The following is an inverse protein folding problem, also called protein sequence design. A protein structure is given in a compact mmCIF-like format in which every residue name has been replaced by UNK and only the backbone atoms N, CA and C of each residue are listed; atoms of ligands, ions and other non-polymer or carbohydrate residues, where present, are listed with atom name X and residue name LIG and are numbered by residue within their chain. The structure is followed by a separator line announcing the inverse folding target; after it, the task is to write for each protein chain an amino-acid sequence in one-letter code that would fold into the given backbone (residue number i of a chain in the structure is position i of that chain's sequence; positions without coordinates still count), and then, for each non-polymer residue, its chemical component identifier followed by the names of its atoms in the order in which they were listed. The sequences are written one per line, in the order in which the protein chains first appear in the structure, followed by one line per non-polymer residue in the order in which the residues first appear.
data_IF_761860695650
#
_entry.id   IF_761860695650
#
_cell.length_a   1.000
_cell.length_b   1.000
_cell.length_c   1.000
_cell.angle_alpha   90.00
_cell.angle_beta   90.00
_cell.angle_gamma   90.00
#
_symmetry.space_group_name_H-M   'P 1'
#
loop_
_entity.id
_entity.type
_entity.pdbx_description
1 polymer ?
#
# COMPACT_ATOMS: atom_id res chain seq x y z
N UNK A 1 9.88 -0.37 -22.81
CA UNK A 1 10.52 -1.50 -23.94
C UNK A 1 10.75 -2.61 -23.21
N UNK A 2 10.27 -3.30 -23.29
CA UNK A 2 10.17 -5.01 -24.08
C UNK A 2 11.46 -5.54 -22.78
N UNK A 3 10.36 -6.57 -21.81
CA UNK A 3 11.49 -7.37 -20.94
C UNK A 3 10.41 -8.58 -21.20
N UNK A 4 8.69 -8.24 -21.28
CA UNK A 4 8.45 -9.24 -21.60
C UNK A 4 8.02 -10.24 -22.33
N UNK A 5 8.63 -10.52 -23.79
CA UNK A 5 8.35 -11.09 -24.24
C UNK A 5 9.45 -12.33 -24.84
N UNK A 6 10.90 -12.51 -23.37
CA UNK A 6 11.82 -13.43 -23.86
C UNK A 6 11.15 -14.48 -23.11
N UNK A 7 10.47 -13.89 -21.54
CA UNK A 7 10.23 -15.05 -20.49
C UNK A 7 9.27 -16.24 -20.78
N UNK A 8 8.14 -15.94 -21.85
CA UNK A 8 7.17 -16.91 -22.01
C UNK A 8 6.91 -17.56 -23.65
N UNK A 9 8.59 -17.56 -23.94
CA UNK A 9 8.67 -18.40 -25.37
C UNK A 9 9.19 -19.40 -25.19
N UNK A 10 10.57 -19.04 -23.64
CA UNK A 10 11.53 -20.38 -23.11
C UNK A 10 10.24 -21.16 -22.17
N UNK A 11 9.27 -21.22 -21.90
CA UNK A 11 8.70 -22.09 -21.04
C UNK A 11 7.32 -22.84 -21.67
N UNK A 12 6.83 -21.79 -22.96
CA UNK A 12 6.03 -22.64 -24.09
C UNK A 12 7.30 -23.75 -24.78
N UNK A 13 8.32 -23.35 -25.41
CA UNK A 13 9.06 -24.62 -26.18
C UNK A 13 9.39 -25.62 -25.39
N UNK A 14 9.80 -25.48 -23.86
CA UNK A 14 10.09 -26.56 -22.95
C UNK A 14 8.95 -27.43 -22.93
N UNK A 15 7.46 -27.34 -22.62
CA UNK A 15 6.10 -27.41 -22.60
C UNK A 15 6.10 -28.48 -24.38
N UNK A 16 6.04 -27.50 -24.89
CA UNK A 16 5.56 -28.18 -26.52
C UNK A 16 6.65 -29.10 -26.71
N UNK A 17 7.99 -29.04 -26.84
CA UNK A 17 9.07 -30.18 -26.93
C UNK A 17 8.89 -31.33 -26.39
N UNK A 18 8.38 -31.08 -24.98
CA UNK A 18 8.25 -32.61 -23.88
C UNK A 18 6.51 -33.22 -24.30
N UNK A 19 5.90 -32.46 -24.64
CA UNK A 19 4.50 -33.08 -25.54
C UNK A 19 4.30 -33.38 -26.63
N UNK A 20 5.54 -33.06 -27.57
CA UNK A 20 5.82 -33.51 -28.98
C UNK A 20 6.72 -35.38 -28.22
N UNK A 21 7.79 -35.45 -27.94
CA UNK A 21 8.19 -36.49 -27.63
C UNK A 21 7.35 -37.79 -27.03
N UNK A 22 6.24 -37.39 -26.05
CA UNK A 22 5.54 -38.13 -25.88
C UNK A 22 4.43 -38.59 -27.10
N UNK A 23 4.76 -38.27 -28.20
CA UNK A 23 3.51 -38.34 -29.23
C UNK A 23 4.16 -38.79 -30.35
N UNK A 24 5.71 -39.44 -30.06
CA UNK A 24 6.35 -39.77 -31.42
C UNK A 24 6.87 -41.03 -31.18
N UNK A 25 6.42 -41.82 -30.20
CA UNK A 25 6.22 -43.26 -29.74
C UNK A 25 7.73 -44.22 -29.93
N UNK A 26 8.64 -44.08 -29.68
CA UNK A 26 9.91 -44.28 -29.84
C UNK A 26 10.34 -45.30 -28.60
N UNK A 27 10.11 -46.58 -28.61
CA UNK A 27 10.16 -47.59 -27.51
C UNK A 27 11.66 -47.75 -26.88
N UNK A 28 12.49 -46.90 -27.22
CA UNK A 28 14.01 -47.04 -27.41
C UNK A 28 14.71 -45.91 -26.28
N UNK A 29 13.96 -45.09 -25.49
CA UNK A 29 14.19 -43.65 -24.93
C UNK A 29 13.65 -44.21 -23.35
N UNK A 30 12.83 -45.50 -22.90
CA UNK A 30 12.89 -45.74 -21.58
C UNK A 30 13.55 -46.08 -20.82
N UNK A 31 15.01 -46.38 -21.24
CA UNK A 31 15.78 -47.13 -20.89
C UNK A 31 17.16 -45.98 -20.39
N UNK A 32 16.69 -44.82 -21.01
CA UNK A 32 17.38 -43.56 -20.82
C UNK A 32 16.71 -42.83 -19.44
N UNK A 33 15.49 -42.66 -19.24
CA UNK A 33 14.89 -42.35 -17.90
C UNK A 33 14.83 -43.23 -16.73
N UNK A 34 15.70 -43.84 -16.45
CA UNK A 34 15.47 -44.78 -15.32
C UNK A 34 16.66 -44.41 -14.30
N UNK A 35 17.98 -43.77 -14.46
CA UNK A 35 18.70 -43.36 -13.62
C UNK A 35 18.94 -41.94 -13.61
N UNK A 36 17.84 -41.67 -13.62
CA UNK A 36 17.95 -39.64 -12.75
C UNK A 36 16.94 -39.78 -11.57
N UNK A 37 17.31 -40.86 -10.96
CA UNK A 37 16.85 -40.97 -9.12
C UNK A 37 17.73 -40.49 -8.58
N UNK A 38 18.97 -39.64 -9.04
CA UNK A 38 19.68 -38.41 -7.96
C UNK A 38 19.03 -37.26 -8.43
N UNK A 39 17.81 -37.45 -7.12
CA UNK A 39 17.45 -36.64 -6.73
C UNK A 39 18.53 -34.79 -7.15
N UNK A 40 17.90 -34.11 -8.21
CA UNK A 40 18.71 -32.72 -8.56
C UNK A 40 18.29 -31.78 -7.13
N UNK A 41 19.98 -31.32 -6.94
CA UNK A 41 19.74 -30.56 -6.20
C UNK A 41 18.82 -29.74 -5.75
N UNK A 42 18.67 -29.53 -4.85
CA UNK A 42 17.52 -28.31 -4.66
C UNK A 42 17.85 -26.94 -4.70
N UNK A 43 17.39 -26.09 -5.65
CA UNK A 43 17.76 -25.02 -5.97
C UNK A 43 17.72 -23.84 -4.67
N UNK A 44 18.90 -23.55 -4.14
CA UNK A 44 19.23 -22.43 -3.40
C UNK A 44 19.06 -21.41 -2.99
N UNK A 45 18.32 -20.96 -4.46
CA UNK A 45 18.03 -19.61 -4.73
C UNK A 45 16.58 -19.24 -3.83
N UNK A 46 15.67 -19.93 -3.55
CA UNK A 46 14.31 -19.59 -2.89
C UNK A 46 14.59 -19.31 -1.31
N UNK A 47 15.66 -19.98 -0.86
CA UNK A 47 16.53 -19.79 0.67
C UNK A 47 16.83 -18.21 0.78
N UNK A 48 18.01 -18.18 -0.29
CA UNK A 48 18.71 -17.23 -0.11
C UNK A 48 18.17 -16.23 -0.75
N UNK A 49 17.50 -16.10 -1.38
CA UNK A 49 16.44 -15.11 -1.65
C UNK A 49 15.25 -14.60 0.02
N UNK A 50 14.59 -15.45 -0.18
CA UNK A 50 14.12 -15.01 1.35
C UNK A 50 14.95 -14.82 2.55
N UNK A 51 16.10 -15.40 2.87
CA UNK A 51 17.30 -14.55 3.66
C UNK A 51 17.64 -13.05 3.40
N UNK A 52 17.68 -12.16 2.03
CA UNK A 52 17.95 -11.09 1.53
C UNK A 52 16.34 -10.49 1.91
N UNK A 53 15.77 -10.81 1.31
CA UNK A 53 14.42 -10.51 2.16
C UNK A 53 14.26 -9.94 3.41
N UNK A 54 14.10 -11.33 4.18
CA UNK A 54 13.70 -11.25 5.57
C UNK A 54 15.19 -10.32 6.28
N UNK A 55 16.20 -10.03 5.78
CA UNK A 55 17.18 -9.45 6.58
C UNK A 55 16.82 -7.58 5.82
N UNK A 56 16.60 -7.29 4.81
CA UNK A 56 15.64 -5.97 4.42
C UNK A 56 14.61 -5.84 5.80
N UNK A 57 14.05 -6.46 5.51
CA UNK A 57 12.87 -6.63 6.26
C UNK A 57 12.82 -6.36 8.11
N UNK A 58 13.81 -6.98 8.26
CA UNK A 58 15.23 -6.30 9.95
C UNK A 58 15.63 -5.61 9.96
N UNK A 59 16.15 -4.79 9.19
CA UNK A 59 16.61 -3.37 8.56
C UNK A 59 15.81 -2.26 8.87
N UNK A 60 14.63 -2.46 7.98
CA UNK A 60 13.35 -1.59 8.17
C UNK A 60 12.58 -1.31 9.58
N UNK A 61 12.69 -2.19 10.06
CA UNK A 61 12.59 -1.79 11.71
C UNK A 61 13.46 -1.40 12.66
N UNK A 62 14.76 -1.38 12.08
CA UNK A 62 16.18 -1.14 12.51
C UNK A 62 15.87 0.62 13.22
N UNK A 63 16.97 0.92 13.86
CA UNK A 63 16.96 2.28 14.01
C UNK A 63 17.93 2.85 13.34
N UNK A 64 17.48 4.20 13.09
CA UNK A 64 17.99 4.99 11.65
C UNK A 64 19.33 5.28 11.33
N UNK A 65 19.96 4.50 10.44
CA UNK A 65 21.40 4.81 10.12
C UNK A 65 21.69 4.70 8.53
N UNK A 66 22.76 5.13 8.12
CA UNK A 66 23.70 4.77 6.42
C UNK A 66 23.13 3.58 5.60
N UNK A 67 23.35 2.72 6.28
CA UNK A 67 22.99 1.46 5.83
C UNK A 67 21.56 1.22 5.38
N UNK A 68 20.34 1.67 6.12
CA UNK A 68 19.10 1.48 6.28
C UNK A 68 18.90 2.76 5.02
N UNK A 69 18.98 3.48 5.18
CA UNK A 69 18.86 4.91 4.40
C UNK A 69 18.97 4.53 2.49
N UNK A 70 20.41 3.70 2.81
CA UNK A 70 20.78 3.34 1.29
C UNK A 70 19.98 1.88 0.45
N UNK A 71 19.93 0.91 1.62
CA UNK A 71 19.83 -0.14 1.25
C UNK A 71 18.17 -0.23 0.98
N UNK A 72 17.28 0.38 1.82
CA UNK A 72 15.91 0.56 1.75
C UNK A 72 15.40 1.52 1.18
N UNK A 73 16.00 2.72 0.34
CA UNK A 73 16.22 3.72 -0.57
C UNK A 73 14.86 3.46 -1.82
N UNK A 74 14.93 2.19 -2.63
CA UNK A 74 14.12 1.49 -3.61
C UNK A 74 12.75 1.48 -2.91
N UNK A 75 12.33 1.56 -1.70
CA UNK A 75 11.28 0.90 -0.77
C UNK A 75 10.62 1.83 0.00
N UNK A 76 11.08 2.93 0.07
CA UNK A 76 11.03 4.14 0.50
C UNK A 76 10.98 3.76 2.05
N UNK A 77 12.40 2.92 2.51
CA UNK A 77 11.86 2.61 4.29
C UNK A 77 10.44 1.88 4.62
N UNK A 78 9.84 1.97 3.32
CA UNK A 78 8.44 1.10 4.01
C UNK A 78 8.82 -0.22 4.39
N UNK A 79 8.88 -0.90 5.56
CA UNK A 79 9.09 -2.33 5.74
C UNK A 79 7.73 -3.38 5.47
N UNK A 80 6.17 -2.64 5.35
CA UNK A 80 5.96 -3.46 4.73
C UNK A 80 5.46 -3.54 3.20
N UNK A 81 6.34 -2.85 2.45
CA UNK A 81 6.39 -2.99 0.94
C UNK A 81 7.46 -4.10 0.73
N UNK A 82 8.31 -4.20 1.54
CA UNK A 82 9.46 -5.37 1.30
C UNK A 82 9.07 -6.51 2.45
N UNK A 83 7.60 -6.49 3.36
CA UNK A 83 7.10 -7.61 3.73
C UNK A 83 6.32 -8.35 2.53
N UNK A 84 6.00 -7.47 1.55
CA UNK A 84 4.85 -8.17 0.64
C UNK A 84 5.80 -8.76 -0.63
N UNK A 85 6.61 -8.37 -0.90
CA UNK A 85 7.95 -9.30 -1.65
C UNK A 85 7.93 -10.28 -1.11
N UNK A 86 8.95 -10.04 0.40
CA UNK A 86 8.97 -11.48 1.02
C UNK A 86 7.86 -12.77 1.14
N UNK A 87 7.01 -12.40 0.79
CA UNK A 87 5.88 -13.40 0.98
C UNK A 87 6.07 -14.09 -0.24
N UNK A 88 6.00 -13.47 -1.33
CA UNK A 88 6.42 -14.19 -2.47
C UNK A 88 7.54 -15.20 -2.53
N UNK A 89 8.25 -14.86 -2.00
CA UNK A 89 9.56 -16.09 -1.60
C UNK A 89 9.60 -16.98 -0.48
N UNK A 90 9.07 -16.39 0.51
CA UNK A 90 7.95 -17.05 1.36
C UNK A 90 7.47 -18.55 0.24
N UNK A 91 6.49 -17.90 -0.20
CA UNK A 91 5.31 -19.03 -0.94
C UNK A 91 6.26 -20.03 -1.30
N UNK A 92 7.55 -19.71 -2.51
CA UNK A 92 8.52 -20.65 -3.14
C UNK A 92 8.72 -21.41 -2.21
N UNK A 93 9.57 -21.08 -1.13
CA UNK A 93 10.14 -21.52 -0.26
C UNK A 93 9.42 -22.52 0.59
N UNK A 94 7.91 -22.79 0.72
CA UNK A 94 7.08 -23.40 1.30
C UNK A 94 6.65 -24.68 0.61
N UNK A 95 6.38 -24.04 -1.05
CA UNK A 95 5.70 -25.18 -1.90
C UNK A 95 7.16 -26.30 -1.90
N UNK A 96 8.35 -25.86 -2.13
CA UNK A 96 9.52 -26.54 -1.99
C UNK A 96 9.69 -27.11 -0.93
N UNK A 97 9.50 -27.26 0.54
CA UNK A 97 9.02 -27.71 1.76
C UNK A 97 8.56 -28.56 1.45
N UNK A 98 7.16 -28.07 1.08
CA UNK A 98 5.99 -28.88 0.93
C UNK A 98 6.33 -30.44 0.27
N UNK A 99 7.40 -29.78 -0.68
CA UNK A 99 7.97 -31.17 -1.91
C UNK A 99 8.78 -31.85 -1.20
N UNK A 100 9.59 -31.34 -0.56
CA UNK A 100 10.47 -32.15 0.11
C UNK A 100 9.78 -32.94 1.31
N UNK A 101 9.02 -32.54 2.00
CA UNK A 101 8.62 -33.55 2.73
C UNK A 101 7.57 -34.80 2.34
N UNK A 102 6.91 -34.33 1.22
CA UNK A 102 6.21 -35.30 0.46
C UNK A 102 7.13 -36.81 0.63
N UNK A 103 8.16 -35.88 -0.41
CA UNK A 103 9.45 -37.12 -0.49
C UNK A 103 9.58 -37.70 0.24
N UNK A 104 10.23 -37.14 1.33
CA UNK A 104 10.34 -37.85 2.69
C UNK A 104 9.35 -38.57 3.22
N UNK A 105 8.45 -38.52 3.05
CA UNK A 105 7.05 -39.44 3.86
C UNK A 105 6.91 -40.40 2.85
N UNK A 106 7.18 -40.22 1.51
CA UNK A 106 6.65 -41.51 0.52
C UNK A 106 7.97 -42.31 0.43
N UNK A 107 9.24 -41.59 0.81
CA UNK A 107 10.47 -42.90 1.22
C UNK A 107 10.66 -43.30 2.33
N UNK A 108 9.95 -43.00 3.27
CA UNK A 108 9.36 -43.77 4.47
C UNK A 108 8.52 -45.14 4.45
N UNK A 109 7.28 -44.74 3.80
CA UNK A 109 6.20 -45.34 3.87
C UNK A 109 6.69 -46.33 2.88
N UNK A 110 7.18 -46.14 1.45
CA UNK A 110 7.83 -47.30 0.59
C UNK A 110 8.85 -48.33 1.36
N UNK A 111 9.74 -47.65 2.31
CA UNK A 111 11.17 -48.29 2.86
C UNK A 111 9.99 -49.25 4.16
N UNK A 112 8.64 -48.94 4.30
CA UNK A 112 8.00 -49.57 5.11
C UNK A 112 7.54 -50.42 4.82
N UNK A 113 6.75 -50.37 4.06
CA UNK A 113 5.96 -51.06 2.59
C UNK A 113 6.52 -52.41 2.03
N UNK A 114 7.93 -52.43 1.80
CA UNK A 114 8.67 -53.16 1.34
C UNK A 114 9.03 -54.15 2.21
N UNK A 115 9.68 -53.62 3.97
CA UNK A 115 9.51 -54.61 5.24
C UNK A 115 8.58 -55.20 5.37
N UNK A 116 7.57 -55.08 4.94
CA UNK A 116 6.33 -56.24 5.81
C UNK A 116 6.18 -56.71 4.27
N UNK A 117 6.11 -56.54 3.30
CA UNK A 117 6.03 -57.68 2.16
C UNK A 117 7.11 -58.62 1.73
N UNK A 118 8.31 -57.95 2.21
CA UNK A 118 9.06 -59.51 2.47
C UNK A 118 9.24 -60.23 3.83
N UNK A 119 8.82 -59.68 4.41
CA UNK A 119 8.76 -60.10 5.61
C UNK A 119 7.05 -61.37 5.34
N UNK A 120 6.53 -61.26 4.53
CA UNK A 120 5.06 -62.10 4.17
C UNK A 120 5.99 -62.66 2.94
N UNK A 121 6.91 -62.83 2.58
CA UNK A 121 7.08 -63.37 1.54
C UNK A 121 6.47 -62.90 -0.08
N UNK A 122 5.69 -62.04 -0.15
CA UNK A 122 5.46 -61.31 -1.43
C UNK A 122 6.72 -60.53 -1.79
N UNK A 123 5.97 -60.83 -3.42
CA UNK A 123 6.92 -59.71 -4.71
C UNK A 123 6.98 -58.43 -4.32
N UNK A 124 8.41 -58.13 -3.68
CA UNK A 124 8.77 -56.87 -3.88
C UNK A 124 8.71 -55.83 -4.80
N UNK A 125 7.96 -56.00 -5.78
CA UNK A 125 7.78 -55.01 -6.74
C UNK A 125 6.89 -53.94 -6.74
N UNK A 126 6.00 -53.88 -6.13
CA UNK A 126 4.94 -52.91 -5.57
C UNK A 126 5.38 -51.43 -5.31
N UNK A 127 5.23 -51.24 -6.66
CA UNK A 127 5.32 -49.61 -6.30
C UNK A 127 4.13 -48.67 -6.24
N UNK A 128 4.23 -47.86 -4.75
CA UNK A 128 3.32 -47.05 -4.72
C UNK A 128 3.50 -45.88 -5.50
N UNK A 129 2.09 -45.55 -5.53
CA UNK A 129 1.83 -44.26 -6.75
C UNK A 129 1.62 -43.03 -5.67
N UNK A 130 2.71 -42.24 -6.19
CA UNK A 130 3.41 -41.00 -5.60
C UNK A 130 2.07 -39.97 -5.65
N UNK A 131 1.46 -40.03 -6.70
CA UNK A 131 0.06 -38.96 -6.89
C UNK A 131 -1.10 -38.56 -5.52
N UNK A 132 -1.41 -40.07 -4.67
CA UNK A 132 -2.62 -39.80 -3.56
C UNK A 132 -1.77 -38.83 -2.83
N UNK A 133 -0.62 -39.16 -2.13
CA UNK A 133 -0.01 -38.25 -1.24
C UNK A 133 0.68 -36.83 -1.71
N UNK A 134 0.57 -36.66 -2.67
CA UNK A 134 1.01 -34.89 -3.44
C UNK A 134 -0.93 -34.62 -3.49
N UNK A 135 -1.60 -35.45 -3.86
CA UNK A 135 -3.09 -34.83 -3.39
C UNK A 135 -3.21 -34.17 -1.96
N UNK A 136 -3.33 -35.52 -1.38
CA UNK A 136 -3.27 -35.45 0.01
C UNK A 136 -2.85 -33.81 0.89
N UNK A 137 -1.43 -33.71 0.87
CA UNK A 137 -1.17 -33.02 0.84
C UNK A 137 -1.32 -31.39 0.44
N UNK A 138 -1.48 -31.46 -0.93
CA UNK A 138 -2.07 -30.22 -2.01
C UNK A 138 -3.33 -29.94 -1.10
N UNK A 139 -4.30 -30.61 -1.09
CA UNK A 139 -5.41 -30.15 -0.53
C UNK A 139 -5.29 -30.11 0.84
N UNK A 140 -4.70 -30.35 2.10
CA UNK A 140 -4.20 -29.65 3.13
C UNK A 140 -3.46 -28.71 3.31
N UNK A 141 -2.55 -28.52 2.40
CA UNK A 141 -2.60 -26.99 2.37
C UNK A 141 -2.80 -25.76 1.69
N UNK A 142 -4.16 -26.23 0.82
CA UNK A 142 -4.77 -25.29 0.17
C UNK A 142 -5.97 -25.28 1.50
N UNK A 143 -6.57 -26.14 2.41
CA UNK A 143 -7.59 -25.92 3.19
C UNK A 143 -7.41 -25.25 4.09
N UNK A 144 -5.97 -25.75 5.24
CA UNK A 144 -5.32 -24.78 5.70
C UNK A 144 -5.35 -23.27 5.59
N UNK A 145 -4.76 -22.81 4.56
CA UNK A 145 -4.40 -21.21 3.70
C UNK A 145 -5.67 -20.95 3.42
N UNK A 146 -6.37 -21.38 3.02
CA UNK A 146 -8.40 -20.58 3.10
C UNK A 146 -8.88 -20.79 4.37
N UNK A 147 -8.77 -21.91 5.04
CA UNK A 147 -9.95 -21.49 6.41
C UNK A 147 -9.33 -20.37 7.60
N UNK A 148 -7.90 -19.53 7.12
CA UNK A 148 -7.22 -18.90 8.36
C UNK A 148 -7.28 -17.73 7.24
N UNK A 149 -7.10 -17.89 6.20
CA UNK A 149 -6.70 -16.38 5.28
C UNK A 149 -7.96 -15.45 5.00
N UNK A 150 -8.92 -16.26 4.61
CA UNK A 150 -10.09 -16.22 4.18
C UNK A 150 -10.94 -14.59 5.12
N UNK A 151 -11.07 -15.27 6.27
CA UNK A 151 -11.59 -14.31 7.64
C UNK A 151 -10.42 -13.12 7.51
N UNK A 152 -9.36 -13.37 7.94
CA UNK A 152 -8.57 -12.34 7.90
C UNK A 152 -8.35 -11.47 6.76
N UNK A 153 -8.89 -11.78 5.58
CA UNK A 153 -8.64 -11.00 4.52
C UNK A 153 -9.92 -10.09 4.27
N UNK A 154 -10.97 -10.88 4.58
CA UNK A 154 -12.37 -10.28 4.61
C UNK A 154 -12.51 -9.39 5.32
N UNK A 155 -11.95 -9.84 6.77
CA UNK A 155 -11.95 -8.89 7.79
C UNK A 155 -11.18 -7.26 7.64
N UNK A 156 -9.87 -7.79 6.77
CA UNK A 156 -9.29 -6.05 6.62
C UNK A 156 -9.92 -5.36 5.72
N UNK A 157 -10.52 -5.92 4.53
CA UNK A 157 -11.00 -5.09 3.29
C UNK A 157 -12.04 -4.71 3.98
N UNK A 158 -13.15 -5.76 4.50
CA UNK A 158 -14.01 -4.92 5.68
C UNK A 158 -13.70 -3.40 5.77
N UNK A 159 -12.55 -3.86 7.35
CA UNK A 159 -12.01 -2.51 7.41
C UNK A 159 -11.78 -1.45 6.95
N UNK A 160 -11.66 -1.28 5.68
CA UNK A 160 -10.97 -0.30 4.26
C UNK A 160 -12.36 -0.19 3.47
N UNK A 161 -13.29 -0.98 3.01
CA UNK A 161 -14.24 -0.67 2.28
C UNK A 161 -15.67 -0.84 3.00
N UNK A 162 -15.85 -1.57 3.73
CA UNK A 162 -17.14 -0.88 4.57
C UNK A 162 -17.42 0.49 5.14
N UNK A 163 -18.80 0.43 4.44
CA UNK A 163 -19.29 2.01 4.44
C UNK A 163 -19.44 2.14 6.95
N UNK A 164 -20.14 0.92 6.90
CA UNK A 164 -20.81 0.84 8.19
C UNK A 164 -19.62 0.89 9.57
N UNK A 165 -18.25 0.82 8.96
CA UNK A 165 -16.62 0.91 9.68
C UNK A 165 -16.25 2.28 9.44
N UNK A 166 -16.83 3.00 8.55
CA UNK A 166 -15.82 4.53 8.34
C UNK A 166 -16.14 5.10 9.30
N UNK A 167 -16.71 5.23 9.96
CA UNK A 167 -17.17 6.19 11.10
C UNK A 167 -16.18 5.65 12.59
N UNK A 168 -15.60 4.91 12.80
CA UNK A 168 -14.72 3.99 13.52
C UNK A 168 -13.52 3.81 12.97
N UNK A 169 -13.21 4.03 12.16
CA UNK A 169 -11.74 3.58 11.84
C UNK A 169 -11.14 4.11 10.58
N UNK A 170 -12.33 4.93 9.43
CA UNK A 170 -12.17 5.62 8.46
C UNK A 170 -11.96 7.20 8.59
N UNK A 171 -11.27 8.11 7.49
CA UNK A 171 -10.89 9.49 7.39
C UNK A 171 -12.49 10.23 7.89
N UNK A 172 -13.78 9.80 6.84
CA UNK A 172 -14.93 10.23 7.25
C UNK A 172 -16.18 9.59 7.45
N UNK A 173 -17.19 10.08 8.23
CA UNK A 173 -18.35 9.33 8.19
C UNK A 173 -19.21 9.14 7.46
N UNK A 174 -20.58 8.38 7.09
CA UNK A 174 -21.90 8.07 5.95
C UNK A 174 -22.22 9.96 6.04
N UNK A 175 -22.77 10.60 6.91
CA UNK A 175 -23.21 11.76 7.04
C UNK A 175 -22.34 12.79 6.18
N UNK A 176 -20.99 12.31 6.96
CA UNK A 176 -19.99 13.40 6.51
C UNK A 176 -19.91 13.37 4.66
N UNK A 177 -19.82 11.87 4.15
CA UNK A 177 -19.25 12.01 2.41
C UNK A 177 -21.07 12.64 2.22
N UNK A 178 -22.04 12.43 2.99
CA UNK A 178 -23.38 12.93 2.23
C UNK A 178 -22.98 14.59 1.97
N UNK A 179 -22.46 15.53 2.96
CA UNK A 179 -22.02 16.79 2.94
C UNK A 179 -21.44 17.04 1.68
N UNK A 180 -19.74 16.27 2.00
CA UNK A 180 -18.77 16.36 1.06
C UNK A 180 -19.40 16.55 -0.18
N UNK A 181 -20.30 15.81 -0.75
CA UNK A 181 -21.22 15.11 -2.02
C UNK A 181 -22.24 16.32 -2.16
N UNK A 182 -22.68 16.79 -1.46
CA UNK A 182 -23.35 18.04 -1.58
C UNK A 182 -22.80 19.35 -1.51
N UNK A 183 -21.69 19.77 -1.48
CA UNK A 183 -20.71 20.98 -0.99
C UNK A 183 -20.61 21.54 -2.17
N UNK A 184 -20.75 20.58 -3.39
CA UNK A 184 -21.20 21.42 -5.12
C UNK A 184 -21.90 22.07 -5.26
N UNK A 185 -23.24 21.84 -4.89
CA UNK A 185 -24.51 22.88 -4.83
C UNK A 185 -24.37 23.68 -3.37
N UNK A 186 -23.48 23.89 -2.57
CA UNK A 186 -23.42 24.95 -1.28
C UNK A 186 -21.99 25.77 -1.31
N UNK A 187 -21.28 25.94 -2.06
CA UNK A 187 -19.94 26.67 -2.38
C UNK A 187 -20.09 27.01 -3.85
N UNK A 188 -19.16 27.90 -4.42
CA UNK A 188 -19.02 28.40 -5.80
C UNK A 188 -17.73 27.41 -6.33
N UNK A 189 -17.70 27.59 -7.28
CA UNK A 189 -16.83 26.84 -8.18
C UNK A 189 -15.55 26.81 -7.96
N UNK A 190 -15.02 27.74 -7.38
CA UNK A 190 -13.99 28.77 -7.58
C UNK A 190 -13.96 28.08 -5.96
N UNK A 191 -14.50 27.95 -4.89
CA UNK A 191 -14.34 27.84 -3.79
C UNK A 191 -13.05 27.09 -3.09
N UNK A 192 -11.55 27.35 -2.23
CA UNK A 192 -11.14 26.81 -1.43
C UNK A 192 -11.09 26.62 -0.36
N UNK A 193 -10.75 25.25 -0.15
CA UNK A 193 -11.31 25.04 1.24
C UNK A 193 -10.43 24.26 1.87
N UNK A 194 -10.03 24.87 3.35
CA UNK A 194 -9.41 24.84 4.18
C UNK A 194 -9.89 23.83 4.90
N UNK A 195 -9.10 22.48 5.22
CA UNK A 195 -9.16 20.95 6.56
C UNK A 195 -8.29 20.27 6.68
N UNK A 196 -8.19 19.55 7.68
CA UNK A 196 -7.31 18.48 7.60
C UNK A 196 -7.60 17.53 6.70
N UNK A 197 -6.77 17.18 6.27
CA UNK A 197 -6.78 16.13 4.99
C UNK A 197 -6.63 14.39 6.23
N UNK A 198 -6.36 14.51 6.67
CA UNK A 198 -6.39 13.33 7.54
C UNK A 198 -8.13 13.36 8.48
N UNK A 199 -8.98 14.32 8.32
CA UNK A 199 -10.14 14.05 8.65
C UNK A 199 -11.53 14.59 8.18
N UNK A 200 -11.16 13.70 6.67
CA UNK A 200 -12.07 13.73 5.64
C UNK A 200 -11.79 15.30 4.67
N UNK A 201 -11.27 15.92 4.84
CA UNK A 201 -10.94 17.38 3.82
C UNK A 201 -10.15 16.74 2.62
N UNK A 202 -9.31 15.62 2.72
CA UNK A 202 -9.02 15.08 1.34
C UNK A 202 -9.98 14.59 0.01
N UNK A 203 -11.38 14.80 0.85
CA UNK A 203 -12.19 14.02 0.08
C UNK A 203 -13.29 14.95 -0.92
N UNK A 204 -12.76 16.52 -0.78
CA UNK A 204 -13.71 17.66 -0.82
C UNK A 204 -12.98 18.10 -2.69
N UNK A 205 -11.58 17.20 -3.30
CA UNK A 205 -11.98 17.47 -4.83
C UNK A 205 -12.32 16.07 -5.50
N UNK A 206 -12.37 15.12 -4.84
CA UNK A 206 -12.69 14.07 -5.43
C UNK A 206 -14.33 13.78 -5.21
N UNK A 207 -14.77 14.00 -4.09
CA UNK A 207 -16.66 14.17 -3.59
C UNK A 207 -17.63 15.67 -4.45
N UNK A 208 -16.70 16.51 -4.04
CA UNK A 208 -17.13 17.84 -4.16
C UNK A 208 -16.70 18.60 -5.74
N UNK A 209 -15.71 18.21 -6.05
CA UNK A 209 -14.78 18.81 -7.47
C UNK A 209 -14.86 20.12 -7.02
N UNK A 210 -14.45 20.86 -5.82
CA UNK A 210 -13.56 21.65 -5.01
C UNK A 210 -12.06 21.76 -4.49
N UNK A 211 -11.57 22.82 -4.68
CA UNK A 211 -10.46 22.45 -4.28
C UNK A 211 -9.74 22.80 -2.86
N UNK A 212 -9.35 21.79 -2.54
CA UNK A 212 -8.82 21.57 -0.84
C UNK A 212 -7.40 22.19 -0.98
N UNK A 213 -7.35 23.30 0.00
CA UNK A 213 -6.17 23.62 0.73
C UNK A 213 -4.75 22.56 0.70
N UNK A 214 -5.48 21.97 1.20
CA UNK A 214 -4.33 20.04 1.41
C UNK A 214 -5.21 19.24 0.87
N UNK A 215 -4.99 19.01 -0.29
CA UNK A 215 -5.79 17.68 -1.06
C UNK A 215 -4.92 16.14 -0.78
N UNK A 216 -3.63 16.27 0.14
CA UNK A 216 -3.12 15.02 0.40
C UNK A 216 -2.51 15.41 1.67
N UNK A 217 -1.64 14.12 2.35
CA UNK A 217 -1.30 14.22 3.43
C UNK A 217 0.40 14.88 3.19
N UNK A 218 1.11 14.59 2.18
CA UNK A 218 2.03 15.20 1.57
C UNK A 218 2.13 16.82 1.81
N UNK A 219 0.96 17.64 1.45
CA UNK A 219 1.11 18.82 1.34
C UNK A 219 0.71 19.46 2.36
N UNK A 220 -0.10 18.92 3.57
CA UNK A 220 -0.18 19.82 4.64
C UNK A 220 1.03 19.45 5.88
N UNK A 221 1.95 18.13 5.23
CA UNK A 221 3.09 18.30 6.26
C UNK A 221 4.42 19.04 5.44
N UNK A 222 4.22 19.91 3.80
CA UNK A 222 5.39 20.22 3.61
C UNK A 222 5.85 21.79 4.86
N UNK A 223 6.95 22.36 4.34
CA UNK A 223 7.58 22.69 5.51
C UNK A 223 7.41 24.59 4.85
N UNK A 224 6.23 24.95 4.19
CA UNK A 224 6.39 26.09 3.77
C UNK A 224 5.77 26.90 4.50
N UNK A 225 5.95 28.05 4.60
CA UNK A 225 5.74 29.58 5.63
C UNK A 225 3.89 29.27 5.69
N UNK A 226 3.32 29.13 4.75
CA UNK A 226 1.58 29.55 4.48
C UNK A 226 1.14 28.15 5.21
N UNK A 227 1.82 27.08 5.13
CA UNK A 227 1.50 25.73 5.66
C UNK A 227 0.98 25.39 7.51
N UNK A 228 2.62 25.95 7.77
CA UNK A 228 3.19 26.10 9.10
C UNK A 228 2.14 27.32 9.80
N UNK A 229 0.94 28.05 8.92
CA UNK A 229 0.51 29.48 9.63
C UNK A 229 -0.47 28.78 9.95
N UNK A 230 -1.38 28.00 8.75
CA UNK A 230 -2.52 27.33 8.76
C UNK A 230 -2.43 26.11 9.74
N UNK A 231 -1.34 25.45 9.75
CA UNK A 231 -1.73 24.12 10.63
C UNK A 231 -1.43 24.17 11.97
N UNK A 232 -0.71 25.44 11.90
CA UNK A 232 0.04 25.82 13.56
C UNK A 232 -1.27 26.85 14.35
N UNK A 233 -1.75 28.11 13.48
CA UNK A 233 -2.41 29.23 14.01
C UNK A 233 -3.52 29.40 13.38
N UNK A 234 -4.21 28.75 12.73
CA UNK A 234 -5.17 29.00 12.12
C UNK A 234 -6.75 29.35 13.00
N UNK A 235 -6.43 28.40 14.26
CA UNK A 235 -7.73 28.98 15.07
C UNK A 235 -7.54 30.36 15.78
N UNK A 236 -6.64 30.74 15.65
CA UNK A 236 -6.51 32.05 15.97
C UNK A 236 -6.46 33.63 15.20
N UNK A 237 -7.35 32.92 13.77
CA UNK A 237 -7.65 33.80 12.56
C UNK A 237 -8.26 35.26 13.03
N UNK A 238 -9.03 34.82 14.41
CA UNK A 238 -9.82 35.69 14.80
C UNK A 238 -8.99 36.97 14.75
N UNK A 239 -8.15 36.99 15.74
CA UNK A 239 -7.25 37.64 16.63
C UNK A 239 -5.64 37.58 15.95
N UNK A 240 -5.62 36.59 14.63
CA UNK A 240 -4.10 37.11 14.64
C UNK A 240 -3.85 37.72 12.40
N UNK A 241 -3.45 38.42 12.76
CA UNK A 241 -3.11 39.07 10.88
C UNK A 241 -2.39 38.74 10.15
N UNK A 242 -1.75 37.93 10.66
CA UNK A 242 -0.64 37.32 9.64
C UNK A 242 -1.65 35.69 9.11
N UNK A 243 -2.40 35.62 9.78
CA UNK A 243 -3.16 34.07 9.72
C UNK A 243 -4.31 34.94 8.52
N UNK A 244 -4.86 36.05 8.47
CA UNK A 244 -5.67 36.49 8.00
C UNK A 244 -5.35 36.75 6.73
N UNK A 245 -3.90 37.46 6.57
CA UNK A 245 -3.25 37.54 5.22
C UNK A 245 -2.72 36.06 4.52
N UNK A 246 -2.79 35.40 5.11
CA UNK A 246 -2.44 33.86 4.34
C UNK A 246 -3.63 33.09 3.86
N UNK A 247 -4.88 33.96 4.26
CA UNK A 247 -5.99 33.47 3.53
C UNK A 247 -6.43 34.09 3.05
N UNK A 248 -6.12 35.23 3.17
CA UNK A 248 -6.62 36.42 1.31
C UNK A 248 -5.56 36.34 0.39
N UNK A 249 -4.08 35.93 0.74
CA UNK A 249 -3.22 35.44 -0.48
C UNK A 249 -3.49 34.60 -1.29
N UNK A 250 -3.76 33.17 -0.25
CA UNK A 250 -4.23 31.82 -1.03
C UNK A 250 -5.42 31.86 -1.45
N UNK A 251 -6.43 32.08 -1.14
CA UNK A 251 -7.82 32.76 -1.28
C UNK A 251 -8.46 31.63 -1.07
N UNK A 252 -8.77 31.29 0.44
CA UNK A 252 -9.27 30.17 1.13
C UNK A 252 -10.72 30.88 1.63
N UNK A 253 -11.58 29.93 0.91
CA UNK A 253 -13.15 31.04 1.38
C UNK A 253 -13.85 30.13 2.21
N UNK A 254 -13.40 28.99 2.51
CA UNK A 254 -13.83 28.00 3.35
C UNK A 254 -13.42 26.94 4.17
N UNK A 255 -13.73 26.74 5.71
CA UNK A 255 -12.77 25.87 6.78
C UNK A 255 -14.07 24.67 6.55
N UNK A 256 -13.49 23.69 6.60
CA UNK A 256 -13.89 22.32 6.70
C UNK A 256 -13.40 21.76 7.86
N UNK A 257 -14.51 21.97 9.31
CA UNK A 257 -14.11 22.04 10.92
C UNK A 257 -14.61 20.04 10.46
N UNK A 258 -14.11 19.29 11.75
CA UNK A 258 -14.29 18.19 12.27
C UNK A 258 -13.76 18.10 13.65
N UNK A 259 -14.63 17.36 14.24
CA UNK A 259 -13.69 16.69 15.96
C UNK A 259 -12.66 16.27 15.33
N UNK A 260 -11.73 16.56 16.98
CA UNK A 260 -10.69 16.10 16.92
C UNK A 260 -10.87 14.52 17.14
N UNK A 261 -10.02 13.82 16.49
CA UNK A 261 -10.01 12.55 16.63
C UNK A 261 -8.78 11.68 16.68
N UNK A 262 -8.38 10.55 16.77
CA UNK A 262 -7.49 9.69 16.93
C UNK A 262 -6.96 9.45 15.10
N UNK A 263 -5.85 9.46 14.72
CA UNK A 263 -5.64 8.81 13.28
C UNK A 263 -4.05 7.92 13.90
N UNK A 264 -4.31 6.47 13.46
CA UNK A 264 -2.91 6.18 14.03
C UNK A 264 -2.37 6.03 15.16
N UNK A 265 -3.48 5.84 15.82
CA UNK A 265 -3.47 6.70 17.90
C UNK A 265 -2.67 7.47 17.99
N UNK A 266 -2.88 8.61 16.72
CA UNK A 266 -2.16 9.89 17.11
C UNK A 266 -3.38 10.81 16.75
N UNK A 267 -3.43 11.75 18.22
CA UNK A 267 -4.65 12.63 18.43
C UNK A 267 -4.53 13.75 17.33
N UNK A 268 -5.09 14.12 16.46
CA UNK A 268 -5.04 14.44 15.18
C UNK A 268 -4.45 16.13 15.22
N UNK A 269 -5.19 16.81 16.55
CA UNK A 269 -4.67 18.36 16.78
C UNK A 269 -2.92 17.97 17.62
N UNK A 270 -2.67 16.86 18.08
CA UNK A 270 -1.34 17.25 17.81
C UNK A 270 -0.13 17.20 16.51
N UNK A 271 -1.03 17.32 15.58
CA UNK A 271 -0.45 17.16 14.28
C UNK A 271 -0.68 18.34 13.68
N UNK A 272 -1.56 19.16 13.85
CA UNK A 272 -2.25 19.75 13.14
C UNK A 272 -3.07 21.25 13.90
N UNK A 273 -2.26 21.29 15.09
CA UNK A 273 -3.28 22.15 16.15
C UNK A 273 -4.03 23.53 15.66
N UNK A 274 -3.56 23.94 14.93
CA UNK A 274 -4.18 25.06 14.39
C UNK A 274 -5.51 24.22 13.63
N UNK A 275 -5.71 23.54 13.09
CA UNK A 275 -6.60 23.04 12.48
C UNK A 275 -8.14 22.84 13.47
N UNK A 276 -7.71 22.68 14.76
CA UNK A 276 -8.54 22.11 15.77
C UNK A 276 -8.71 23.31 16.71
N UNK A 277 -10.22 23.47 17.08
CA UNK A 277 -10.72 24.30 18.36
C UNK A 277 -10.84 25.56 17.89
N UNK A 278 -10.75 25.77 16.48
CA UNK A 278 -11.30 26.99 16.10
C UNK A 278 -12.53 27.56 16.79
N UNK A 279 -12.68 28.84 16.94
CA UNK A 279 -13.36 29.43 17.47
C UNK A 279 -14.41 30.46 16.42
N UNK A 280 -15.60 29.53 15.77
CA UNK A 280 -16.09 29.56 14.97
C UNK A 280 -17.62 30.17 15.21
N UNK A 281 -17.75 30.81 16.15
CA UNK A 281 -18.31 31.61 16.46
C UNK A 281 -18.60 33.60 16.43
N UNK A 282 -17.35 33.50 15.69
CA UNK A 282 -16.82 34.64 15.04
C UNK A 282 -16.33 34.84 13.76
N UNK A 283 -16.92 35.44 12.79
CA UNK A 283 -15.63 35.66 11.78
C UNK A 283 -16.36 34.01 10.66
N UNK A 284 -17.33 33.34 11.23
CA UNK A 284 -17.32 32.20 10.56
C UNK A 284 -19.33 32.34 10.16
N UNK A 285 -19.77 31.69 8.96
CA UNK A 285 -21.35 31.89 8.52
C UNK A 285 -21.35 29.90 8.32
N UNK A 286 -22.13 29.26 8.96
CA UNK A 286 -22.50 28.09 9.06
C UNK A 286 -23.15 27.71 7.73
N UNK A 287 -22.47 26.69 6.70
CA UNK A 287 -23.05 26.79 4.84
C UNK A 287 -23.59 25.18 5.19
N UNK A 288 -22.87 24.36 5.63
CA UNK A 288 -23.20 22.87 5.59
C UNK A 288 -23.07 21.78 6.55
N UNK A 289 -23.93 20.95 7.40
CA UNK A 289 -23.51 19.89 8.24
C UNK A 289 -23.78 18.61 8.01
N UNK A 290 -22.72 17.85 8.20
CA UNK A 290 -22.81 15.82 7.85
C UNK A 290 -22.30 15.42 9.25
N UNK A 291 -22.84 15.04 10.30
CA UNK A 291 -22.47 14.14 11.11
C UNK A 291 -21.43 14.83 12.04
N UNK A 292 -20.30 14.87 12.48
CA UNK A 292 -19.42 15.80 13.57
C UNK A 292 -19.24 16.98 12.48
N UNK A 293 -18.76 16.59 10.81
CA UNK A 293 -18.26 17.94 10.52
C UNK A 293 -19.32 19.10 9.91
N UNK A 294 -18.43 20.01 9.82
CA UNK A 294 -18.84 21.58 9.70
C UNK A 294 -18.58 21.70 8.92
N UNK A 295 -18.96 22.58 7.39
CA UNK A 295 -18.54 23.14 6.51
C UNK A 295 -18.94 24.97 6.43
N UNK A 296 -17.79 25.34 7.51
CA UNK A 296 -17.86 27.25 7.62
C UNK A 296 -17.41 27.69 5.83
N UNK A 297 -18.56 28.90 6.08
CA UNK A 297 -17.71 30.41 4.90
C UNK A 297 -16.59 31.41 5.83
N UNK A 298 -15.70 31.97 5.51
CA UNK A 298 -14.60 32.42 6.36
C UNK A 298 -14.96 34.18 6.25
N UNK A 299 -14.91 34.52 6.95
CA UNK A 299 -15.87 36.27 7.22
C UNK A 299 -14.79 37.17 7.86
N UNK A 300 -13.71 36.42 9.03
CA UNK A 300 -13.25 36.39 9.57
C UNK A 300 -12.28 37.68 8.84
N UNK A 301 -11.54 37.37 8.00
CA UNK A 301 -10.21 38.07 7.11
C UNK A 301 -11.17 39.12 5.86
N UNK A 302 -12.32 39.49 6.37
CA UNK A 302 -12.99 40.57 5.08
C UNK A 302 -13.15 39.48 3.47
N UNK A 303 -12.95 40.70 2.76
CA UNK A 303 -13.38 40.19 0.99
C UNK A 303 -12.24 38.80 0.86
N UNK A 304 -12.40 37.87 0.63
CA UNK A 304 -11.45 37.18 -0.06
C UNK A 304 -11.23 37.02 -1.49
N UNK A 305 -11.20 36.91 -2.25
CA UNK A 305 -10.69 36.77 -3.88
C UNK A 305 -10.83 34.50 -3.82
N UNK A 306 -11.85 34.23 -4.34
CA UNK A 306 -11.77 32.55 -4.70
C UNK A 306 -10.73 32.38 -5.76
N UNK A 307 -9.79 31.46 -4.99
CA UNK A 307 -8.88 31.17 -6.25
C UNK A 307 -7.58 31.64 -6.88
N UNK A 308 -7.32 32.86 -6.03
CA UNK A 308 -6.27 33.95 -6.32
C UNK A 308 -4.95 33.22 -6.15
N UNK A 309 -5.13 32.30 -5.15
CA UNK A 309 -3.54 32.12 -4.46
C UNK A 309 -3.16 30.65 -4.86
N UNK A 310 -4.38 30.06 -5.26
CA UNK A 310 -3.90 28.82 -5.77
C UNK A 310 -2.83 28.07 -6.87
N UNK A 311 -2.43 29.04 -7.74
CA UNK A 311 -1.33 28.54 -8.49
C UNK A 311 -0.42 28.94 -8.19
N UNK A 312 -0.09 30.04 -6.85
CA UNK A 312 0.83 30.11 -6.32
C UNK A 312 1.23 28.74 -5.39
N UNK A 313 0.26 28.11 -4.32
CA UNK A 313 0.45 27.45 -3.57
C UNK A 313 1.22 26.07 -4.20
N UNK A 314 0.46 26.16 -5.51
CA UNK A 314 0.84 24.59 -6.15
C UNK A 314 1.78 24.78 -6.56
N UNK A 315 2.47 25.94 -6.86
CA UNK A 315 3.51 26.61 -7.35
C UNK A 315 4.94 26.31 -6.31
N UNK A 316 4.09 26.86 -5.38
CA UNK A 316 5.07 26.26 -3.93
C UNK A 316 5.97 25.15 -3.54
N UNK A 317 4.15 24.13 -4.01
CA UNK A 317 4.80 22.73 -3.29
C UNK A 317 5.43 22.31 -4.52
N UNK A 318 5.74 22.48 -5.57
CA UNK A 318 6.44 21.76 -6.26
C UNK A 318 8.11 21.94 -6.41
N UNK A 319 7.88 23.43 -5.75
CA UNK A 319 9.49 23.45 -5.28
C UNK A 319 9.78 22.83 -3.72
N UNK A 320 9.27 22.35 -3.92
CA UNK A 320 9.46 21.54 -1.85
C UNK A 320 9.72 19.70 -2.45
N UNK A 321 9.90 19.87 -3.51
CA UNK A 321 10.15 18.05 -3.71
C UNK A 321 11.45 18.03 -3.75
N UNK A 322 11.87 17.01 -3.25
CA UNK A 322 13.69 16.63 -2.92
C UNK A 322 13.91 15.93 -4.04
N UNK A 323 14.16 16.58 -5.01
CA UNK A 323 15.00 16.09 -6.01
C UNK A 323 14.48 17.03 -7.72
N UNK A 324 13.76 17.61 -7.46
CA UNK A 324 13.60 18.80 -9.11
C UNK A 324 15.06 19.38 -9.06
N UNK A 325 15.67 18.67 -9.48
CA UNK A 325 16.86 19.52 -9.92
C UNK A 325 16.97 21.29 -10.58
N UNK A 326 17.81 21.81 -10.20
CA UNK A 326 17.23 23.67 -10.56
C UNK A 326 17.76 23.49 -11.72
N UNK A 327 17.40 23.50 -13.01
CA UNK A 327 17.54 24.06 -14.15
C UNK A 327 18.67 24.78 -14.31
N UNK A 328 20.17 24.46 -14.55
CA UNK A 328 21.53 24.98 -14.72
C UNK A 328 21.08 25.98 -15.57
N UNK A 329 21.05 27.68 -15.27
CA UNK A 329 21.21 28.38 -15.92
C UNK A 329 22.22 28.54 -16.99
N UNK A 330 22.07 29.23 -18.19
CA UNK A 330 22.46 29.32 -18.72
C UNK A 330 24.52 29.54 -18.44
N UNK A 331 25.27 28.85 -19.06
CA UNK A 331 26.77 29.23 -18.73
C UNK A 331 26.70 30.65 -19.98
N UNK A 332 26.89 31.83 -19.13
CA UNK A 332 27.78 32.79 -19.85
C UNK A 332 29.39 32.73 -20.14
N UNK A 333 29.31 32.06 -21.71
CA UNK A 333 30.95 31.95 -22.16
C UNK A 333 31.40 33.73 -22.04
N UNK A 334 32.53 33.35 -21.90
CA UNK A 334 33.35 34.88 -21.62
C UNK A 334 34.57 34.01 -22.80
N UNK A 335 34.49 34.77 -23.33
CA UNK A 335 35.16 35.17 -24.08
C UNK A 335 36.91 35.57 -24.32
#
# INVERSE_FOLDING_TARGET
MSISTYSTKCVSNVLYERARSDLDGDEDEDAALVDNDKAAPMPAWPLVSYLILAFLTALAYAPDSVLRTYLLAPWYKDGRRIMGVEDIALTVLMAVGAAAIVHLFHAAWTSSLRRILVERGLDDKVEAPRWPLQVGVGAIVVLMSSFGAIDARNSAVASVYDPTRLGKSGMASEDELAMLRRMASTTDPDALILGDPIAGAAYVETLAGRKAVFPQLSTVNADGASQKVLTQRFRDIADDPEVCEVVRNLGITHFYEEEDGSYYNIQRSNRHPGLYGVDTSRGFELVDEGGTAKLWKITACGWVTPGGGAQAFADGIRSVQPGAEEPEGPQSGDE
#
